data_IF_336846955204
#
_entry.id   IF_336846955204
#
_cell.length_a   1.000
_cell.length_b   1.000
_cell.length_c   1.000
_cell.angle_alpha   90.00
_cell.angle_beta   90.00
_cell.angle_gamma   90.00
#
_symmetry.space_group_name_H-M   'P 1'
#
loop_
_entity.id
_entity.type
_entity.pdbx_description
1 polymer ?
#
# COMPACT_ATOMS: atom_id res chain seq x y z
N UNK A 1 -14.18 -10.37 4.07
CA UNK A 1 -13.81 -9.05 4.30
C UNK A 1 -15.07 -8.38 4.41
N UNK A 2 -14.69 -7.54 5.56
CA UNK A 2 -15.87 -5.88 5.66
C UNK A 2 -15.56 -4.99 4.70
N UNK A 3 -16.34 -4.34 3.83
CA UNK A 3 -16.24 -3.70 2.91
C UNK A 3 -16.00 -2.44 3.89
N UNK A 4 -15.26 -1.34 3.24
CA UNK A 4 -14.98 -0.14 3.86
C UNK A 4 -16.42 0.82 4.51
N UNK A 5 -16.08 1.12 5.52
CA UNK A 5 -17.20 2.44 5.29
C UNK A 5 -16.62 3.62 6.09
N UNK A 6 -17.61 4.63 5.66
CA UNK A 6 -17.25 6.21 6.49
C UNK A 6 -17.23 6.06 7.97
N UNK A 7 -16.74 6.10 8.62
CA UNK A 7 -16.84 6.35 10.26
C UNK A 7 -17.62 7.34 10.75
N UNK A 8 -17.91 8.67 9.91
CA UNK A 8 -18.78 10.22 10.19
C UNK A 8 -20.04 9.42 9.68
N UNK A 9 -20.95 8.95 8.78
CA UNK A 9 -21.97 8.58 8.03
C UNK A 9 -22.27 7.30 7.82
N UNK A 10 -21.34 6.05 7.93
CA UNK A 10 -21.82 5.07 7.46
C UNK A 10 -21.94 4.60 6.11
N UNK A 11 -21.74 5.87 5.22
CA UNK A 11 -21.48 5.36 3.53
C UNK A 11 -20.58 4.22 3.35
N UNK A 12 -21.06 3.62 2.15
CA UNK A 12 -19.85 2.47 1.94
C UNK A 12 -19.48 2.97 0.78
N UNK A 13 -19.99 4.05 -0.24
CA UNK A 13 -19.15 5.53 -1.10
C UNK A 13 -17.85 5.45 -0.91
N UNK A 14 -16.80 4.95 -0.50
CA UNK A 14 -15.64 5.16 -0.37
C UNK A 14 -14.41 4.52 -1.16
N UNK A 15 -13.73 5.12 -1.17
CA UNK A 15 -12.05 4.99 -2.27
C UNK A 15 -10.90 5.01 -1.77
N UNK A 16 -10.11 4.16 -1.88
CA UNK A 16 -8.78 4.17 -1.43
C UNK A 16 -8.05 5.33 -2.31
N UNK A 17 -7.35 6.11 -1.37
CA UNK A 17 -6.42 6.96 -1.86
C UNK A 17 -5.37 7.09 -1.63
N UNK A 18 -3.94 7.03 -2.25
CA UNK A 18 -1.98 7.09 -2.13
C UNK A 18 -1.93 7.90 -2.63
N UNK A 19 -0.51 8.59 -2.17
CA UNK A 19 0.18 9.64 -2.62
C UNK A 19 1.40 8.47 -3.91
N UNK A 20 1.15 9.29 -5.25
CA UNK A 20 2.02 9.11 -6.03
C UNK A 20 2.73 10.38 -6.90
N UNK A 21 4.32 10.42 -7.21
CA UNK A 21 4.77 10.94 -7.37
C UNK A 21 4.66 12.58 -6.89
N UNK A 22 3.67 13.05 -5.72
CA UNK A 22 3.88 14.22 -4.86
C UNK A 22 1.92 14.53 -5.18
N UNK A 23 1.35 14.02 -5.86
CA UNK A 23 -0.26 13.99 -5.59
C UNK A 23 -1.04 12.85 -5.31
N UNK A 24 -1.62 13.19 -4.56
CA UNK A 24 -2.98 12.88 -3.98
C UNK A 24 -3.56 11.37 -5.35
N UNK A 25 -3.48 10.16 -5.88
CA UNK A 25 -4.35 9.55 -6.56
C UNK A 25 -5.48 8.68 -5.83
N UNK A 26 -6.59 8.29 -6.59
CA UNK A 26 -7.63 7.16 -6.07
C UNK A 26 -7.25 5.64 -7.00
N UNK A 27 -6.78 5.05 -6.14
CA UNK A 27 -6.08 3.55 -6.13
C UNK A 27 -7.06 2.51 -7.14
N UNK A 28 -7.86 3.01 -6.86
CA UNK A 28 -8.76 1.54 -8.25
C UNK A 28 -9.24 2.49 -9.37
N UNK A 29 -8.21 3.21 -9.63
CA UNK A 29 -8.37 4.11 -11.06
C UNK A 29 -6.96 3.26 -11.72
N UNK A 30 -5.82 3.12 -10.76
CA UNK A 30 -5.02 2.72 -11.40
C UNK A 30 -4.82 1.39 -12.20
N UNK A 31 -3.66 1.54 -13.13
CA UNK A 31 -3.88 0.01 -13.88
C UNK A 31 -2.99 -1.09 -12.92
N UNK A 32 -3.15 -2.50 -13.56
CA UNK A 32 -2.75 -3.48 -12.77
C UNK A 32 -1.07 -3.39 -12.62
N UNK A 33 -0.66 -3.23 -13.02
CA UNK A 33 0.98 -2.53 -12.46
C UNK A 33 1.44 -1.49 -11.53
N UNK A 34 0.40 -0.71 -11.43
CA UNK A 34 0.62 0.30 -9.76
C UNK A 34 -0.19 -0.76 -8.84
N UNK A 35 -1.19 -0.93 -9.20
CA UNK A 35 -1.42 -1.60 -7.98
C UNK A 35 -1.05 -2.82 -7.46
N UNK A 36 0.05 -3.35 -8.10
CA UNK A 36 0.98 -4.53 -7.95
C UNK A 36 2.15 -3.98 -6.98
N UNK A 37 2.83 -2.98 -7.82
CA UNK A 37 3.62 -1.79 -6.68
C UNK A 37 3.42 -1.34 -5.71
N UNK A 38 2.01 -0.77 -5.65
CA UNK A 38 1.68 -0.61 -4.35
C UNK A 38 1.56 -1.59 -2.79
N UNK A 39 1.35 -2.56 -3.61
CA UNK A 39 1.13 -3.64 -2.81
C UNK A 39 2.81 -4.24 -2.30
N UNK A 40 3.48 -4.25 -2.93
CA UNK A 40 4.77 -4.34 -2.65
C UNK A 40 5.53 -3.66 -2.00
N UNK A 41 5.15 -2.04 -2.02
CA UNK A 41 5.52 -1.02 -0.97
C UNK A 41 4.75 -1.43 0.39
N UNK A 42 3.72 -1.57 0.32
CA UNK A 42 3.26 -1.83 1.82
C UNK A 42 3.91 -2.48 2.98
N UNK A 43 4.34 -4.02 1.89
CA UNK A 43 5.64 -5.23 2.47
C UNK A 43 7.08 -4.74 3.07
N UNK A 44 7.47 -3.82 2.14
CA UNK A 44 8.70 -3.15 2.43
C UNK A 44 9.14 -2.54 3.64
N UNK A 45 9.98 -3.03 4.53
CA UNK A 45 10.76 -2.27 5.58
C UNK A 45 11.82 -0.92 5.14
N UNK A 46 11.37 0.31 5.25
CA UNK A 46 11.68 1.34 5.13
C UNK A 46 12.03 2.02 6.48
N UNK A 47 12.13 1.17 7.34
CA UNK A 47 12.84 1.43 8.59
C UNK A 47 14.66 2.30 8.30
N UNK A 48 15.19 2.88 8.74
CA UNK A 48 16.11 3.78 8.63
C UNK A 48 16.81 3.10 9.88
N UNK A 49 18.08 2.53 9.71
CA UNK A 49 19.05 1.48 10.80
C UNK A 49 18.93 0.36 11.32
N UNK A 50 17.71 -0.28 10.60
CA UNK A 50 17.50 -1.65 11.05
C UNK A 50 18.68 -2.25 9.83
N UNK A 51 19.76 -3.22 10.34
CA UNK A 51 20.71 -4.11 9.49
C UNK A 51 19.75 -5.09 9.30
N UNK A 52 19.25 -5.24 7.48
CA UNK A 52 18.40 -6.54 7.34
C UNK A 52 19.23 -8.03 7.42
N UNK A 53 18.77 -8.37 8.05
CA UNK A 53 19.67 -10.41 8.66
C UNK A 53 19.46 -10.80 7.27
N UNK A 54 20.96 -10.78 6.57
CA UNK A 54 20.85 -11.25 5.55
C UNK A 54 21.45 -12.81 5.50
N UNK A 55 20.21 -13.64 5.67
CA UNK A 55 20.38 -15.41 5.85
C UNK A 55 21.06 -15.61 4.30
N UNK A 56 22.56 -15.80 4.10
CA UNK A 56 23.13 -16.46 3.37
C UNK A 56 23.03 -17.55 3.66
N UNK A 57 22.32 -18.18 2.72
CA UNK A 57 22.08 -19.77 2.87
C UNK A 57 23.14 -20.39 2.19
N UNK A 58 24.71 -20.56 3.15
CA UNK A 58 25.76 -21.44 3.02
C UNK A 58 25.25 -23.06 2.93
N UNK A 59 25.27 -23.52 1.64
CA UNK A 59 25.24 -24.83 1.38
C UNK A 59 26.85 -25.27 1.33
#
# INVERSE_FOLDING_TARGET
MSKPKCNNCGSTNVFGMSRVVGYYSIIENWNGSKQAEFQDRQKGSYKLGEKPEMCIIVE
#
